data_IF_099499150388
#
_entry.id   IF_099499150388
#
_cell.length_a   1.000
_cell.length_b   1.000
_cell.length_c   1.000
_cell.angle_alpha   90.00
_cell.angle_beta   90.00
_cell.angle_gamma   90.00
#
_symmetry.space_group_name_H-M   'P 1'
#
loop_
_entity.id
_entity.type
_entity.pdbx_description
1 polymer ?
#
# COMPACT_ATOMS: atom_id res chain seq x y z
N UNK A 1 11.47 12.41 -13.85
CA UNK A 1 11.77 10.90 -14.54
C UNK A 1 10.58 10.11 -13.70
N UNK A 2 10.26 9.42 -14.30
CA UNK A 2 9.10 8.36 -13.82
C UNK A 2 9.91 6.76 -13.25
N UNK A 3 9.75 6.39 -12.00
CA UNK A 3 10.55 5.35 -11.86
C UNK A 3 9.62 3.84 -12.61
N UNK A 4 9.96 3.18 -13.36
CA UNK A 4 9.48 1.68 -13.77
C UNK A 4 10.12 0.75 -13.36
N UNK A 5 8.93 -0.22 -12.57
CA UNK A 5 9.89 -1.68 -11.88
C UNK A 5 10.26 -2.71 -13.04
N UNK A 6 10.97 -3.02 -12.74
CA UNK A 6 11.78 -3.98 -13.39
C UNK A 6 11.15 -4.83 -14.30
N UNK A 7 11.15 -5.42 -15.48
CA UNK A 7 10.57 -5.68 -16.71
C UNK A 7 10.35 -7.45 -16.11
N UNK A 8 11.36 -8.21 -15.46
CA UNK A 8 10.84 -9.65 -15.05
C UNK A 8 9.83 -8.86 -13.47
N UNK A 9 9.39 -8.23 -12.62
CA UNK A 9 8.82 -8.54 -11.49
C UNK A 9 7.07 -8.28 -12.50
N UNK A 10 7.16 -9.83 -12.15
CA UNK A 10 5.29 -9.90 -12.60
C UNK A 10 4.33 -10.50 -11.61
N UNK A 11 5.06 -10.31 -10.45
CA UNK A 11 4.30 -11.13 -9.14
C UNK A 11 4.17 -9.73 -7.67
N UNK A 12 3.14 -9.50 -7.01
CA UNK A 12 3.14 -8.87 -6.44
C UNK A 12 3.88 -8.62 -5.45
N UNK A 13 4.78 -10.06 -4.71
CA UNK A 13 6.46 -9.78 -4.09
C UNK A 13 6.82 -8.94 -4.95
N UNK A 14 7.48 -9.54 -6.00
CA UNK A 14 8.52 -8.89 -6.69
C UNK A 14 8.27 -7.75 -6.70
N UNK A 15 7.37 -7.05 -7.03
CA UNK A 15 6.42 -5.49 -7.69
C UNK A 15 7.04 -4.74 -6.01
N UNK A 16 6.86 -5.94 -4.63
CA UNK A 16 7.13 -5.24 -3.45
C UNK A 16 8.25 -4.72 -3.11
N UNK A 17 9.35 -5.86 -3.73
CA UNK A 17 10.84 -5.99 -3.62
C UNK A 17 11.61 -4.89 -4.15
N UNK A 18 11.02 -5.13 -5.70
CA UNK A 18 11.72 -3.69 -6.36
C UNK A 18 10.92 -1.84 -5.55
N UNK A 19 10.01 -1.79 -5.28
CA UNK A 19 9.32 -0.52 -4.49
C UNK A 19 10.05 0.24 -3.42
N UNK A 20 10.67 -0.66 -2.62
CA UNK A 20 11.12 -1.10 -1.37
C UNK A 20 12.44 -0.16 -1.90
N UNK A 21 13.07 -0.43 -2.86
CA UNK A 21 14.54 0.53 -3.06
C UNK A 21 14.08 1.60 -4.25
N UNK A 22 12.94 1.78 -4.26
CA UNK A 22 12.47 3.23 -5.34
C UNK A 22 13.25 4.54 -4.83
N UNK A 23 13.63 4.99 -6.10
CA UNK A 23 14.39 6.49 -5.89
C UNK A 23 13.59 7.37 -7.30
N UNK A 24 12.77 6.92 -7.40
CA UNK A 24 11.92 7.56 -8.59
C UNK A 24 11.44 9.23 -8.27
N UNK A 25 11.44 9.70 -7.30
CA UNK A 25 10.69 10.89 -7.04
C UNK A 25 11.67 11.47 -5.33
N UNK A 26 11.31 12.63 -4.91
CA UNK A 26 12.42 13.13 -3.45
C UNK A 26 11.79 12.58 -2.55
N UNK A 27 10.54 11.42 -2.45
CA UNK A 27 9.84 11.23 -1.28
C UNK A 27 10.65 9.95 -0.44
N UNK A 28 11.68 9.49 -1.39
CA UNK A 28 12.23 8.12 -0.89
C UNK A 28 13.42 8.82 0.10
N UNK A 29 13.46 9.92 0.44
CA UNK A 29 14.46 10.79 0.46
C UNK A 29 14.30 10.76 2.29
N UNK A 30 13.20 11.50 2.55
CA UNK A 30 12.74 11.65 3.99
C UNK A 30 11.67 10.47 4.61
N UNK A 31 10.95 9.42 3.90
CA UNK A 31 10.14 8.67 4.41
C UNK A 31 11.19 7.27 5.60
N UNK A 32 10.77 6.67 6.19
CA UNK A 32 11.29 5.46 6.76
C UNK A 32 11.52 4.28 6.07
N UNK A 33 10.08 3.60 5.17
CA UNK A 33 10.56 3.19 4.16
C UNK A 33 9.18 2.78 3.37
N UNK A 34 9.55 1.97 2.37
CA UNK A 34 8.20 2.15 1.40
C UNK A 34 6.65 1.44 2.05
N UNK A 35 6.00 1.95 2.01
CA UNK A 35 4.66 1.28 2.72
C UNK A 35 3.77 1.11 0.96
N UNK A 36 4.19 -0.57 0.34
CA UNK A 36 3.43 -0.90 -0.26
C UNK A 36 1.87 -1.10 -0.50
N UNK A 37 1.23 -1.84 -0.73
CA UNK A 37 -0.16 -2.88 -0.67
C UNK A 37 0.09 -4.11 0.36
N UNK A 38 -1.15 -4.45 1.03
CA UNK A 38 -1.42 -5.56 1.83
C UNK A 38 -3.00 -5.92 1.66
N UNK A 39 -2.50 -7.12 1.38
CA UNK A 39 -4.02 -8.17 1.13
C UNK A 39 -3.47 -9.14 0.41
N UNK A 40 -4.81 -9.91 -0.26
CA UNK A 40 -4.51 -11.10 -1.16
C UNK A 40 -4.19 -10.62 -2.33
N UNK A 41 -3.62 -11.73 -2.96
CA UNK A 41 -3.28 -11.64 -3.98
C UNK A 41 -4.89 -12.09 -4.91
N UNK A 42 -4.93 -11.46 -5.82
CA UNK A 42 -6.46 -12.11 -6.71
C UNK A 42 -7.60 -11.49 -5.98
N UNK A 43 -7.50 -10.26 -5.13
CA UNK A 43 -8.50 -9.67 -4.31
C UNK A 43 -9.62 -9.24 -5.78
N UNK A 44 -11.02 -9.44 -5.24
CA UNK A 44 -11.66 -8.95 -6.44
C UNK A 44 -12.08 -7.30 -5.98
N UNK A 45 -11.68 -6.45 -4.87
CA UNK A 45 -11.59 -5.25 -5.15
C UNK A 45 -10.30 -4.96 -4.61
N UNK A 46 -9.63 -3.47 -4.95
CA UNK A 46 -8.91 -2.92 -4.66
C UNK A 46 -9.52 -1.91 -4.19
N UNK A 47 -8.49 -1.03 -3.03
CA UNK A 47 -8.80 0.69 -2.43
C UNK A 47 -7.43 0.82 -2.76
N UNK A 48 -7.52 2.13 -2.76
CA UNK A 48 -6.29 3.11 -3.23
C UNK A 48 -6.76 4.34 -2.57
N UNK A 49 -5.52 4.69 -1.56
CA UNK A 49 -5.72 6.04 -0.71
C UNK A 49 -4.55 7.19 -1.75
N UNK A 50 -4.73 7.93 -0.82
CA UNK A 50 -3.89 9.07 -1.43
C UNK A 50 -2.10 8.51 -1.14
N UNK A 51 -1.66 8.79 0.18
CA UNK A 51 -0.01 8.35 0.03
C UNK A 51 -0.02 7.79 1.73
N UNK A 52 0.93 7.08 2.46
CA UNK A 52 1.09 6.84 3.61
C UNK A 52 0.90 7.88 4.45
N UNK A 53 0.68 7.72 5.89
CA UNK A 53 0.25 8.27 6.75
C UNK A 53 2.26 8.40 8.16
N UNK A 54 2.33 9.13 9.02
CA UNK A 54 3.07 8.87 10.30
C UNK A 54 3.29 7.39 10.61
N UNK A 55 1.94 6.95 10.88
CA UNK A 55 1.90 5.49 11.46
C UNK A 55 2.12 4.67 10.34
N UNK A 56 1.73 4.38 9.62
CA UNK A 56 1.94 3.70 8.24
C UNK A 56 3.03 3.71 7.76
N UNK A 57 4.02 4.36 7.31
CA UNK A 57 5.66 4.76 7.29
C UNK A 57 6.65 3.86 8.39
N UNK A 58 6.05 4.32 10.28
CA UNK A 58 6.78 3.95 10.90
C UNK A 58 6.55 2.06 10.65
N UNK A 59 5.54 1.87 10.54
CA UNK A 59 5.08 0.36 10.33
C UNK A 59 5.53 -0.21 8.93
N UNK A 60 5.70 0.09 8.01
CA UNK A 60 5.54 -0.57 6.84
C UNK A 60 4.32 -0.57 6.64
N UNK A 61 2.54 -0.57 6.64
CA UNK A 61 2.04 -1.08 6.53
C UNK A 61 0.59 -0.34 6.41
N UNK A 62 0.00 -0.45 5.34
CA UNK A 62 -1.50 0.62 4.74
C UNK A 62 -2.41 0.48 5.65
N UNK A 63 -2.72 1.93 6.43
CA UNK A 63 -3.94 2.15 6.68
C UNK A 63 -4.09 1.50 7.87
N UNK A 64 -2.89 2.09 8.85
CA UNK A 64 -3.13 1.46 10.44
C UNK A 64 -3.27 2.35 11.43
N UNK A 65 -3.37 3.55 10.81
CA UNK A 65 -4.01 5.00 11.74
C UNK A 65 -5.20 5.38 11.56
N UNK A 66 -5.12 6.73 12.61
CA UNK A 66 -7.02 6.33 12.78
C UNK A 66 -7.99 6.63 11.61
N UNK A 67 -7.75 6.72 9.75
CA UNK A 67 -8.24 6.54 8.84
C UNK A 67 -8.27 5.30 8.88
N UNK A 68 -7.48 4.53 9.01
CA UNK A 68 -7.19 2.85 8.44
C UNK A 68 -8.82 2.19 9.43
N UNK A 69 -8.57 2.84 10.60
CA UNK A 69 -9.46 2.33 11.82
C UNK A 69 -10.63 2.48 11.17
N UNK A 70 -11.05 4.03 10.02
CA UNK A 70 -12.31 4.21 10.25
C UNK A 70 -12.70 3.77 9.06
N UNK A 71 -11.83 3.52 8.14
CA UNK A 71 -12.20 2.06 6.73
C UNK A 71 -12.34 0.71 7.35
N UNK A 72 -11.74 0.75 8.54
CA UNK A 72 -12.02 -1.07 8.64
C UNK A 72 -13.71 -1.12 9.29
N UNK A 73 -14.02 -0.25 9.98
CA UNK A 73 -15.57 0.29 10.54
C UNK A 73 -16.61 0.21 9.56
N UNK A 74 -15.93 0.98 8.42
CA UNK A 74 -16.97 1.41 7.32
C UNK A 74 -17.10 0.19 6.46
N UNK A 75 -16.09 -1.22 6.33
CA UNK A 75 -15.89 -2.19 5.99
C UNK A 75 -16.89 -2.85 6.18
N UNK A 76 -17.01 -3.12 7.57
CA UNK A 76 -17.88 -3.77 8.34
C UNK A 76 -19.33 -3.78 8.14
N UNK A 77 -19.47 -2.23 8.31
CA UNK A 77 -20.67 -1.79 8.06
C UNK A 77 -21.49 -2.08 6.77
N UNK A 78 -20.63 -1.98 5.55
CA UNK A 78 -20.88 -2.36 4.27
C UNK A 78 -21.28 -4.11 3.87
N UNK A 79 -20.92 -4.68 4.95
CA UNK A 79 -20.73 -5.93 4.96
C UNK A 79 -19.53 -6.85 4.32
N UNK A 80 -18.33 -5.91 3.72
CA UNK A 80 -17.31 -6.14 3.07
C UNK A 80 -16.07 -7.14 4.33
N UNK A 81 -16.04 -8.55 3.88
CA UNK A 81 -14.68 -8.67 4.43
C UNK A 81 -13.70 -8.38 3.93
N UNK A 82 -13.08 -7.44 4.87
CA UNK A 82 -11.33 -6.86 5.03
C UNK A 82 -10.75 -7.92 4.34
N UNK A 83 -10.19 -8.96 4.65
CA UNK A 83 -9.57 -10.16 4.01
C UNK A 83 -9.32 -10.45 2.39
N UNK A 84 -10.98 -10.03 1.90
CA UNK A 84 -11.21 -9.88 0.35
C UNK A 84 -10.73 -8.84 -0.26
N UNK A 85 -10.08 -7.43 0.49
CA UNK A 85 -9.93 -6.49 -0.21
C UNK A 85 -8.24 -6.47 -0.36
N UNK A 86 -7.57 -5.94 -1.34
CA UNK A 86 -6.12 -5.55 -1.23
C UNK A 86 -6.40 -3.91 -1.31
N UNK A 87 -5.63 -3.42 0.04
CA UNK A 87 -5.58 -2.03 0.09
C UNK A 87 -4.16 -1.48 -0.33
N UNK A 88 -3.75 -0.61 -0.55
CA UNK A 88 -2.13 0.37 -0.79
C UNK A 88 -2.97 1.81 -1.42
N UNK A 89 -1.79 2.86 -1.47
CA UNK A 89 -1.50 4.08 -1.75
C UNK A 89 -1.16 4.59 -2.77
N UNK A 90 -1.89 5.28 -4.08
CA UNK A 90 -1.03 5.72 -5.47
C UNK A 90 0.40 6.59 -4.98
N UNK A 91 0.68 6.72 -3.56
CA UNK A 91 2.11 7.40 -3.97
C UNK A 91 3.07 6.24 -2.81
#
# INVERSE_FOLDING_TARGET
>A
MTAQPPENARTVELLKEAAASCRGCDLWANATQTVFGDGREGAKMMLVGEQPGDQEDLQGKPFVGPAGRLLEKALDEAGIDRRRVYVTNAV
#
